data_IF_537017691985
#
_entry.id   IF_537017691985
#
_cell.length_a   1.000
_cell.length_b   1.000
_cell.length_c   1.000
_cell.angle_alpha   90.00
_cell.angle_beta   90.00
_cell.angle_gamma   90.00
#
_symmetry.space_group_name_H-M   'P 1'
#
loop_
_entity.id
_entity.type
_entity.pdbx_description
1 polymer ?
#
# COMPACT_ATOMS: atom_id res chain seq x y z
N UNK A 1 23.27 17.12 -41.34
CA UNK A 1 22.30 17.68 -41.83
C UNK A 1 21.74 17.72 -40.20
N UNK A 2 22.07 19.08 -39.04
CA UNK A 2 21.25 20.45 -38.83
C UNK A 2 19.95 19.79 -38.62
N UNK A 3 19.24 20.48 -37.46
CA UNK A 3 19.93 22.05 -36.68
C UNK A 3 18.77 21.36 -35.30
N UNK A 4 19.71 21.39 -34.33
CA UNK A 4 19.41 22.72 -33.45
C UNK A 4 18.15 23.31 -32.64
N UNK A 5 17.98 23.44 -31.83
CA UNK A 5 17.63 24.62 -30.68
C UNK A 5 16.35 24.58 -29.99
N UNK A 6 16.67 25.39 -28.83
CA UNK A 6 15.37 24.91 -27.66
C UNK A 6 15.05 25.97 -27.21
N UNK A 7 14.24 25.53 -26.16
CA UNK A 7 13.56 26.31 -24.92
C UNK A 7 12.31 27.22 -25.14
N UNK A 8 11.81 27.62 -24.32
CA UNK A 8 10.95 27.64 -22.73
C UNK A 8 10.38 29.17 -22.40
N UNK A 9 9.51 28.55 -21.47
CA UNK A 9 8.45 29.43 -20.86
C UNK A 9 8.06 30.39 -21.59
N UNK A 10 6.72 30.77 -20.38
CA UNK A 10 5.40 32.11 -20.19
C UNK A 10 4.35 31.92 -20.82
N UNK A 11 3.23 32.20 -19.80
CA UNK A 11 2.43 32.61 -18.61
C UNK A 11 1.83 33.79 -19.34
N UNK A 12 0.54 34.02 -18.78
CA UNK A 12 -0.38 35.25 -18.48
C UNK A 12 -1.56 35.20 -19.48
N UNK A 13 -2.78 34.70 -18.81
CA UNK A 13 -3.67 35.18 -18.06
C UNK A 13 -4.48 36.63 -18.44
N UNK A 14 -5.72 36.74 -18.19
CA UNK A 14 -6.67 37.33 -17.88
C UNK A 14 -8.04 37.15 -19.08
N UNK A 15 -9.14 37.60 -19.19
CA UNK A 15 -10.22 38.12 -17.86
C UNK A 15 -11.29 38.73 -18.52
N UNK A 16 -12.35 38.31 -17.46
CA UNK A 16 -13.95 38.63 -17.43
C UNK A 16 -15.29 37.42 -18.50
N UNK A 17 -16.15 38.29 -17.83
CA UNK A 17 -17.27 38.44 -16.66
C UNK A 17 -18.66 37.81 -16.91
N UNK A 18 -18.72 37.74 -16.32
CA UNK A 18 -20.82 37.69 -16.17
C UNK A 18 -21.66 38.19 -16.99
N UNK A 19 -22.95 37.76 -17.04
CA UNK A 19 -24.04 38.02 -17.19
C UNK A 19 -25.10 37.36 -16.90
N UNK A 20 -26.30 37.28 -15.94
CA UNK A 20 -27.61 37.06 -15.50
C UNK A 20 -28.60 37.07 -16.40
N UNK A 21 -29.40 36.00 -16.66
CA UNK A 21 -30.59 36.03 -16.98
C UNK A 21 -31.39 34.80 -16.14
N UNK A 22 -32.37 34.98 -15.06
CA UNK A 22 -33.61 34.58 -14.52
C UNK A 22 -34.54 34.98 -15.54
N UNK A 23 -35.22 34.37 -16.19
CA UNK A 23 -36.51 35.41 -16.35
C UNK A 23 -38.05 34.36 -16.02
N UNK A 24 -38.63 34.59 -14.81
CA UNK A 24 -40.43 33.71 -15.17
C UNK A 24 -41.05 34.51 -15.72
N UNK A 25 -41.79 33.90 -16.34
CA UNK A 25 -42.96 34.20 -17.24
C UNK A 25 -43.90 33.68 -17.04
N UNK A 26 -45.36 34.40 -16.58
CA UNK A 26 -46.55 34.39 -15.55
C UNK A 26 -47.51 33.44 -16.68
N UNK A 27 -48.46 33.08 -15.84
CA UNK A 27 -49.69 32.51 -16.60
C UNK A 27 -50.74 33.50 -16.73
N UNK A 28 -51.54 32.97 -17.72
CA UNK A 28 -52.77 33.94 -17.85
C UNK A 28 -54.20 33.01 -17.74
N UNK A 29 -54.80 32.93 -17.33
CA UNK A 29 -56.45 33.44 -17.08
C UNK A 29 -56.96 33.81 -18.38
N UNK A 30 -58.33 33.16 -18.61
CA UNK A 30 -59.35 33.60 -19.21
C UNK A 30 -60.65 32.71 -19.44
N UNK A 31 -61.23 32.81 -19.07
CA UNK A 31 -62.69 33.54 -19.08
C UNK A 31 -63.65 33.01 -20.13
N UNK A 32 -65.11 32.20 -20.21
CA UNK A 32 -65.62 31.45 -20.89
C UNK A 32 -66.28 32.72 -21.64
N UNK A 33 -67.79 32.76 -22.43
CA UNK A 33 -68.57 32.38 -21.67
C UNK A 33 -70.28 31.33 -22.20
N UNK A 34 -70.85 31.47 -21.21
CA UNK A 34 -72.27 31.12 -21.09
C UNK A 34 -73.52 30.36 -22.55
N UNK A 35 -74.57 29.91 -21.96
CA UNK A 35 -75.75 30.04 -21.20
C UNK A 35 -76.85 28.83 -21.61
N UNK A 36 -77.24 28.84 -20.66
CA UNK A 36 -78.83 27.74 -20.40
C UNK A 36 -79.43 26.73 -19.43
N UNK A 37 -79.77 26.67 -18.52
CA UNK A 37 -81.16 27.21 -18.10
C UNK A 37 -81.94 26.33 -17.88
N UNK A 38 -81.95 25.44 -16.50
CA UNK A 38 -83.14 25.12 -16.13
C UNK A 38 -83.94 24.15 -16.02
N UNK A 39 -83.89 22.60 -15.39
CA UNK A 39 -85.45 21.92 -14.38
C UNK A 39 -84.36 20.84 -13.90
N UNK A 40 -85.00 20.88 -12.89
CA UNK A 40 -85.35 19.70 -11.24
C UNK A 40 -85.35 18.51 -11.18
N UNK A 41 -85.40 17.91 -10.19
CA UNK A 41 -84.46 16.53 -10.23
C UNK A 41 -85.36 15.48 -9.52
N UNK A 42 -85.72 14.59 -10.27
CA UNK A 42 -86.31 13.37 -10.15
C UNK A 42 -86.51 12.33 -10.80
N UNK A 43 -85.59 11.34 -10.65
CA UNK A 43 -85.64 9.83 -11.91
C UNK A 43 -84.83 10.12 -12.53
N UNK A 44 -83.64 10.27 -12.11
CA UNK A 44 -82.37 9.11 -12.83
C UNK A 44 -81.28 8.67 -11.91
N UNK A 45 -81.94 7.60 -10.80
CA UNK A 45 -80.84 7.28 -10.17
C UNK A 45 -80.66 5.80 -10.44
N UNK A 46 -81.41 5.35 -11.39
CA UNK A 46 -81.12 4.00 -11.85
C UNK A 46 -80.15 3.46 -13.34
N UNK A 47 -79.91 5.01 -13.66
CA UNK A 47 -79.36 4.59 -15.75
C UNK A 47 -77.97 4.93 -15.03
N UNK A 48 -77.59 6.28 -14.82
CA UNK A 48 -76.51 6.51 -14.40
C UNK A 48 -75.25 5.27 -13.76
N UNK A 49 -75.54 4.64 -12.78
CA UNK A 49 -74.95 3.55 -12.00
C UNK A 49 -75.03 2.58 -12.88
N UNK A 50 -75.87 2.01 -13.48
CA UNK A 50 -75.37 1.28 -14.75
C UNK A 50 -74.47 1.39 -15.79
N UNK A 51 -74.84 3.03 -16.14
CA UNK A 51 -73.57 3.02 -17.30
C UNK A 51 -72.19 3.05 -16.73
N UNK A 52 -71.77 3.66 -15.29
CA UNK A 52 -70.58 3.93 -14.87
C UNK A 52 -70.24 2.35 -14.29
N UNK A 53 -71.01 1.71 -13.92
CA UNK A 53 -70.27 0.08 -13.26
C UNK A 53 -70.64 -0.91 -14.75
N UNK A 54 -70.79 -0.45 -15.80
CA UNK A 54 -70.53 -0.82 -17.35
C UNK A 54 -69.04 -0.35 -17.79
N UNK A 55 -69.06 0.97 -17.60
CA UNK A 55 -67.93 1.93 -17.97
C UNK A 55 -66.52 0.87 -16.94
N UNK A 56 -66.16 0.48 -15.72
CA UNK A 56 -66.03 0.21 -14.30
C UNK A 56 -65.50 -1.35 -15.29
N UNK A 57 -66.59 -2.58 -15.49
CA UNK A 57 -66.23 -3.48 -16.08
C UNK A 57 -65.71 -3.94 -17.19
N UNK A 58 -65.65 -2.60 -18.32
CA UNK A 58 -65.18 -2.70 -19.42
C UNK A 58 -63.55 -2.41 -19.30
N UNK A 59 -63.13 -1.26 -18.13
CA UNK A 59 -61.99 -0.79 -17.99
C UNK A 59 -61.27 -2.09 -17.49
N UNK A 60 -62.32 -2.78 -16.08
CA UNK A 60 -61.50 -4.06 -15.56
C UNK A 60 -60.97 -5.11 -16.31
N UNK A 61 -62.09 -5.35 -17.81
CA UNK A 61 -61.84 -6.68 -18.37
C UNK A 61 -60.30 -6.35 -19.49
N UNK A 62 -60.19 -4.82 -19.58
CA UNK A 62 -59.61 -4.28 -20.85
C UNK A 62 -57.59 -4.34 -20.07
N UNK A 63 -58.00 -4.03 -18.59
CA UNK A 63 -56.87 -4.25 -17.58
C UNK A 63 -56.38 -5.84 -17.64
N UNK A 64 -57.62 -6.76 -17.46
CA UNK A 64 -57.33 -8.10 -17.12
C UNK A 64 -56.86 -8.92 -18.67
N UNK A 65 -57.36 -8.21 -19.50
CA UNK A 65 -56.68 -8.65 -21.20
C UNK A 65 -54.86 -8.34 -21.50
N UNK A 66 -55.22 -7.55 -20.89
CA UNK A 66 -53.64 -6.49 -20.81
C UNK A 66 -52.41 -7.76 -20.04
N UNK A 67 -53.59 -7.82 -19.33
CA UNK A 67 -51.87 -8.96 -18.54
C UNK A 67 -52.39 -10.19 -19.18
N UNK A 68 -53.41 -10.64 -19.66
CA UNK A 68 -53.06 -11.99 -20.41
C UNK A 68 -52.42 -11.88 -21.70
N UNK A 69 -52.22 -10.69 -22.33
CA UNK A 69 -51.48 -10.58 -23.57
C UNK A 69 -50.05 -10.56 -23.46
N UNK A 70 -49.71 -10.16 -22.26
CA UNK A 70 -48.13 -10.32 -21.81
C UNK A 70 -47.27 -11.69 -22.40
N UNK A 71 -46.75 -12.46 -23.26
CA UNK A 71 -46.14 -13.96 -23.47
C UNK A 71 -45.94 -14.07 -22.28
N UNK A 72 -45.79 -15.00 -21.27
CA UNK A 72 -45.14 -15.42 -20.00
C UNK A 72 -43.50 -15.11 -20.15
N UNK A 73 -42.87 -15.76 -21.33
CA UNK A 73 -41.32 -14.86 -21.85
C UNK A 73 -41.01 -13.68 -21.35
N UNK A 74 -42.23 -12.90 -21.67
CA UNK A 74 -41.98 -11.25 -22.05
C UNK A 74 -42.06 -10.90 -20.08
N UNK A 75 -42.96 -10.71 -19.61
CA UNK A 75 -43.04 -10.57 -17.94
C UNK A 75 -42.14 -11.24 -17.41
N UNK A 76 -41.04 -12.35 -17.18
CA UNK A 76 -40.52 -13.07 -16.82
C UNK A 76 -39.18 -12.04 -17.10
N UNK A 77 -38.46 -11.63 -18.98
CA UNK A 77 -37.85 -11.06 -19.22
C UNK A 77 -37.89 -9.62 -18.55
N UNK A 78 -38.75 -8.69 -18.32
CA UNK A 78 -38.79 -7.38 -17.81
C UNK A 78 -38.54 -7.77 -15.86
N UNK A 79 -39.11 -8.68 -15.22
CA UNK A 79 -38.95 -9.16 -14.07
C UNK A 79 -37.21 -9.10 -13.93
N UNK A 80 -36.70 -9.42 -14.70
CA UNK A 80 -35.20 -9.84 -14.91
C UNK A 80 -34.85 -8.61 -15.45
N UNK A 81 -34.85 -7.55 -16.20
CA UNK A 81 -33.57 -6.77 -16.46
C UNK A 81 -34.41 -5.47 -14.65
N UNK A 82 -35.60 -5.39 -14.06
CA UNK A 82 -35.55 -4.60 -13.19
C UNK A 82 -34.84 -5.36 -12.13
N UNK A 83 -34.60 -6.83 -11.96
CA UNK A 83 -33.92 -7.07 -10.93
C UNK A 83 -32.70 -7.02 -11.26
N UNK A 84 -31.86 -6.80 -12.65
CA UNK A 84 -30.49 -6.41 -12.73
C UNK A 84 -30.07 -4.73 -12.59
N UNK A 85 -31.16 -3.61 -12.72
CA UNK A 85 -30.45 -2.66 -12.59
C UNK A 85 -30.73 -2.56 -10.98
N UNK A 86 -31.70 -3.40 -10.33
CA UNK A 86 -31.90 -2.81 -8.43
C UNK A 86 -30.39 -3.46 -8.00
N UNK A 87 -29.99 -4.81 -8.56
CA UNK A 87 -28.61 -5.64 -8.05
C UNK A 87 -27.60 -4.42 -8.55
N UNK A 88 -27.46 -3.45 -9.14
CA UNK A 88 -26.51 -2.71 -9.88
C UNK A 88 -26.34 -2.13 -9.17
N UNK A 89 -27.47 -1.21 -8.25
CA UNK A 89 -27.72 -0.14 -7.78
C UNK A 89 -26.77 -0.43 -6.88
N UNK A 90 -27.54 -1.56 -6.18
CA UNK A 90 -27.09 -2.51 -4.63
C UNK A 90 -25.32 -1.96 -4.70
N UNK A 91 -24.84 -2.81 -6.02
CA UNK A 91 -23.64 -3.08 -5.28
C UNK A 91 -22.70 -1.40 -6.03
N UNK A 92 -23.00 -0.72 -7.00
CA UNK A 92 -22.80 1.17 -6.84
C UNK A 92 -22.70 1.03 -5.54
N UNK A 93 -23.64 1.08 -4.91
CA UNK A 93 -23.93 1.89 -3.59
C UNK A 93 -22.88 0.83 -2.54
N UNK A 94 -22.63 -0.34 -2.68
CA UNK A 94 -21.51 -0.84 -1.70
C UNK A 94 -20.16 -0.23 -2.12
N UNK A 95 -19.61 -0.04 -3.46
CA UNK A 95 -18.46 0.14 -3.53
C UNK A 95 -18.71 1.11 -3.27
N UNK A 96 -18.92 2.35 -3.53
CA UNK A 96 -18.96 3.82 -2.91
C UNK A 96 -18.66 3.90 -1.74
N UNK A 97 -19.99 2.86 -0.78
CA UNK A 97 -19.66 3.03 0.70
C UNK A 97 -18.08 2.39 0.95
N UNK A 98 -17.45 1.62 0.36
CA UNK A 98 -16.17 1.18 0.99
C UNK A 98 -15.09 2.12 0.41
N UNK A 99 -15.05 2.98 -0.83
CA UNK A 99 -14.35 3.90 -1.75
C UNK A 99 -14.60 4.70 -0.07
N UNK A 100 -15.53 5.42 0.18
CA UNK A 100 -15.80 6.55 1.38
C UNK A 100 -14.91 6.03 2.53
N UNK A 101 -15.18 4.67 3.21
CA UNK A 101 -14.50 3.80 4.28
C UNK A 101 -12.88 4.30 4.12
N UNK A 102 -12.36 3.82 3.07
CA UNK A 102 -10.94 4.26 2.65
C UNK A 102 -10.29 5.17 3.04
N UNK A 103 -11.02 6.22 2.40
CA UNK A 103 -10.75 7.49 2.33
C UNK A 103 -11.25 8.07 3.82
N UNK A 104 -12.14 7.87 4.48
CA UNK A 104 -12.39 8.47 5.91
C UNK A 104 -11.68 7.74 7.46
N UNK A 105 -11.35 6.29 6.64
CA UNK A 105 -10.61 5.35 7.83
C UNK A 105 -11.65 5.20 8.54
N UNK A 106 -12.65 4.49 8.62
CA UNK A 106 -13.96 4.25 8.81
C UNK A 106 -14.13 2.51 8.74
N UNK A 107 -14.75 1.34 9.22
CA UNK A 107 -15.04 0.59 9.35
C UNK A 107 -15.86 0.16 7.78
N UNK A 108 -15.48 -0.28 6.75
CA UNK A 108 -16.43 -0.43 5.40
C UNK A 108 -17.51 -1.28 5.52
N UNK A 109 -18.87 -1.10 5.37
CA UNK A 109 -19.84 -2.42 5.02
C UNK A 109 -19.34 -3.61 5.17
N UNK A 110 -19.79 -4.60 5.89
CA UNK A 110 -19.51 -5.81 5.17
C UNK A 110 -20.31 -6.00 4.11
N UNK A 111 -19.83 -6.82 3.32
CA UNK A 111 -21.01 -7.03 1.95
C UNK A 111 -21.93 -7.84 2.18
N UNK A 112 -23.00 -7.60 1.91
CA UNK A 112 -24.25 -9.48 2.14
C UNK A 112 -23.81 -10.12 1.43
N UNK A 113 -23.51 -11.26 1.54
CA UNK A 113 -23.09 -12.89 1.16
C UNK A 113 -24.27 -12.78 0.34
N UNK A 114 -24.58 -12.01 -0.91
CA UNK A 114 -25.80 -12.28 -1.72
C UNK A 114 -25.10 -12.43 -3.20
N UNK A 115 -24.71 -13.68 -3.03
CA UNK A 115 -23.74 -14.30 -4.30
C UNK A 115 -23.42 -12.84 -5.33
N UNK A 116 -22.10 -12.84 -5.27
CA UNK A 116 -21.47 -11.96 -6.19
C UNK A 116 -21.37 -12.56 -7.55
N UNK A 117 -22.65 -12.60 -8.34
CA UNK A 117 -22.89 -12.47 -9.99
C UNK A 117 -23.66 -11.99 -10.80
N UNK A 118 -23.42 -11.40 -11.94
CA UNK A 118 -24.23 -10.37 -12.74
C UNK A 118 -25.42 -11.16 -13.14
N UNK A 119 -26.84 -11.06 -12.40
CA UNK A 119 -28.18 -11.29 -12.67
C UNK A 119 -28.38 -11.50 -14.44
N UNK A 120 -27.75 -12.51 -15.21
CA UNK A 120 -28.23 -13.15 -16.44
C UNK A 120 -28.49 -14.91 -16.04
N UNK A 121 -29.28 -15.05 -15.52
CA UNK A 121 -30.16 -16.71 -14.62
C UNK A 121 -30.03 -17.39 -16.07
N UNK A 122 -28.73 -18.26 -16.20
CA UNK A 122 -29.59 -19.95 -17.15
C UNK A 122 -28.85 -20.52 -15.76
N UNK A 123 -29.06 -21.12 -14.66
CA UNK A 123 -29.56 -22.00 -13.77
C UNK A 123 -27.98 -22.73 -13.34
N UNK A 124 -27.61 -22.68 -12.36
CA UNK A 124 -27.10 -23.93 -11.12
C UNK A 124 -25.77 -23.75 -11.36
N UNK A 125 -24.92 -23.35 -9.92
CA UNK A 125 -24.20 -23.55 -9.51
C UNK A 125 -22.77 -23.23 -9.88
N UNK A 126 -21.58 -23.47 -8.56
CA UNK A 126 -20.61 -22.57 -8.75
C UNK A 126 -19.83 -24.42 -9.04
N UNK A 127 -19.73 -24.47 -10.35
CA UNK A 127 -18.84 -25.36 -11.06
C UNK A 127 -18.18 -25.10 -12.43
N UNK A 128 -17.36 -24.88 -12.32
CA UNK A 128 -15.97 -24.59 -13.85
C UNK A 128 -16.74 -24.57 -14.93
N UNK A 129 -17.38 -23.51 -15.18
CA UNK A 129 -18.51 -23.39 -16.17
C UNK A 129 -18.28 -24.12 -17.08
N UNK A 130 -18.80 -25.04 -17.07
CA UNK A 130 -18.77 -26.31 -18.35
C UNK A 130 -19.48 -25.54 -20.13
N UNK A 131 -18.56 -25.90 -20.93
CA UNK A 131 -19.22 -25.60 -22.05
C UNK A 131 -20.46 -25.50 -21.98
N UNK A 132 -21.21 -24.85 -22.72
CA UNK A 132 -22.84 -24.38 -23.16
C UNK A 132 -22.84 -25.75 -24.06
N UNK A 133 -24.21 -26.16 -23.75
CA UNK A 133 -24.35 -27.37 -24.96
C UNK A 133 -25.91 -26.93 -25.39
N UNK A 134 -25.65 -27.80 -26.40
CA UNK A 134 -27.40 -27.06 -27.39
C UNK A 134 -28.38 -27.66 -26.30
N UNK A 135 -28.33 -28.52 -26.00
CA UNK A 135 -29.55 -29.02 -25.23
C UNK A 135 -29.93 -28.48 -24.10
N UNK A 136 -29.12 -27.37 -23.47
CA UNK A 136 -29.53 -26.55 -22.48
C UNK A 136 -30.23 -25.15 -22.96
N UNK A 137 -30.48 -25.28 -24.07
CA UNK A 137 -31.44 -23.97 -24.96
C UNK A 137 -32.76 -24.06 -25.68
N UNK A 138 -33.77 -23.19 -25.58
CA UNK A 138 -34.66 -23.28 -26.18
C UNK A 138 -34.63 -22.69 -28.12
N UNK A 139 -33.54 -21.70 -28.09
CA UNK A 139 -33.11 -21.26 -29.53
C UNK A 139 -32.21 -21.53 -29.35
N UNK A 140 -31.76 -21.77 -31.21
CA UNK A 140 -30.53 -21.97 -31.48
C UNK A 140 -29.41 -20.63 -31.68
N UNK A 141 -29.97 -19.62 -31.23
CA UNK A 141 -29.24 -17.83 -30.86
C UNK A 141 -28.85 -18.00 -29.91
N UNK A 142 -29.99 -18.44 -28.82
CA UNK A 142 -29.57 -18.43 -27.00
C UNK A 142 -27.83 -19.14 -27.00
N UNK A 143 -28.10 -21.14 -27.73
CA UNK A 143 -26.34 -21.24 -27.59
C UNK A 143 -25.71 -21.04 -28.00
N UNK A 144 -25.82 -20.05 -29.45
CA UNK A 144 -24.70 -19.18 -30.14
C UNK A 144 -24.07 -17.88 -29.27
N UNK A 145 -24.98 -17.20 -28.46
CA UNK A 145 -24.71 -16.16 -27.56
C UNK A 145 -23.71 -16.67 -26.41
N UNK A 146 -24.51 -17.83 -25.56
CA UNK A 146 -23.63 -18.20 -24.22
C UNK A 146 -22.38 -19.34 -24.77
N UNK A 147 -22.50 -19.82 -25.76
CA UNK A 147 -20.99 -20.52 -26.67
C UNK A 147 -20.01 -19.19 -26.49
N UNK A 148 -21.00 -17.85 -27.32
CA UNK A 148 -19.82 -16.80 -27.92
C UNK A 148 -19.32 -16.22 -26.23
N UNK A 149 -19.93 -15.98 -25.51
CA UNK A 149 -19.82 -15.48 -23.51
C UNK A 149 -18.78 -16.16 -23.22
N UNK A 150 -19.00 -17.43 -23.46
CA UNK A 150 -18.19 -18.89 -22.84
C UNK A 150 -16.88 -18.62 -23.35
N UNK A 151 -16.36 -18.69 -24.73
CA UNK A 151 -15.10 -19.25 -25.34
C UNK A 151 -14.68 -17.41 -25.14
N UNK A 152 -15.33 -16.16 -25.05
CA UNK A 152 -14.64 -15.01 -24.90
C UNK A 152 -14.26 -14.75 -22.98
N UNK A 153 -15.07 -15.69 -22.24
CA UNK A 153 -14.54 -15.54 -20.87
C UNK A 153 -13.17 -16.60 -20.55
N UNK A 154 -13.33 -17.63 -21.44
CA UNK A 154 -12.26 -18.70 -21.13
C UNK A 154 -11.13 -17.81 -21.86
N UNK A 155 -10.66 -17.41 -22.89
CA UNK A 155 -9.72 -16.64 -23.70
C UNK A 155 -9.21 -15.53 -22.60
N UNK A 156 -10.05 -14.98 -21.95
CA UNK A 156 -9.44 -14.09 -21.32
C UNK A 156 -8.93 -13.98 -19.95
N UNK A 157 -9.87 -15.37 -19.48
CA UNK A 157 -8.99 -16.04 -18.20
C UNK A 157 -7.55 -16.47 -18.76
N UNK A 158 -7.54 -17.25 -19.96
CA UNK A 158 -6.18 -17.98 -20.42
C UNK A 158 -5.44 -16.89 -20.36
N UNK A 159 -5.99 -15.24 -20.97
CA UNK A 159 -4.82 -14.08 -21.33
C UNK A 159 -4.09 -13.65 -19.66
N UNK A 160 -5.11 -13.84 -18.89
CA UNK A 160 -5.16 -13.19 -17.25
C UNK A 160 -4.03 -14.43 -16.96
N UNK A 161 -4.29 -15.35 -16.80
CA UNK A 161 -3.17 -16.36 -16.58
C UNK A 161 -1.91 -16.50 -17.05
N UNK A 162 -1.57 -16.37 -18.65
CA UNK A 162 -0.45 -15.97 -18.92
C UNK A 162 0.31 -14.76 -18.84
N UNK A 163 -0.27 -13.41 -18.67
CA UNK A 163 0.26 -12.49 -17.45
C UNK A 163 0.38 -12.27 -16.13
N UNK A 164 -0.45 -13.39 -15.42
CA UNK A 164 0.15 -13.13 -14.23
C UNK A 164 1.32 -14.00 -14.13
N UNK A 165 1.59 -15.43 -14.76
CA UNK A 165 2.55 -15.83 -14.85
C UNK A 165 3.80 -15.60 -15.75
N UNK A 166 3.45 -14.77 -16.55
CA UNK A 166 4.69 -13.94 -17.14
C UNK A 166 5.07 -12.87 -16.09
N UNK A 167 4.40 -12.07 -15.36
CA UNK A 167 4.37 -11.13 -14.51
C UNK A 167 5.42 -11.79 -13.26
N UNK A 168 4.65 -12.52 -12.94
CA UNK A 168 5.65 -13.34 -11.60
C UNK A 168 6.75 -13.92 -11.92
N UNK A 169 6.99 -14.38 -13.04
CA UNK A 169 8.45 -14.82 -14.05
C UNK A 169 9.52 -13.61 -13.39
N UNK A 170 9.01 -12.76 -14.81
CA UNK A 170 9.57 -11.29 -14.60
C UNK A 170 10.04 -10.54 -13.13
N UNK A 171 9.28 -10.79 -12.47
CA UNK A 171 9.57 -10.22 -10.77
C UNK A 171 10.14 -10.96 -10.54
N UNK A 172 10.32 -12.49 -10.31
CA UNK A 172 11.40 -13.16 -10.14
C UNK A 172 12.70 -13.02 -10.55
N UNK A 173 12.75 -13.16 -11.91
CA UNK A 173 14.05 -13.18 -12.43
C UNK A 173 14.82 -11.96 -12.36
N UNK A 174 13.84 -10.45 -12.25
CA UNK A 174 14.49 -8.85 -11.98
C UNK A 174 14.91 -9.18 -10.49
N UNK A 175 14.22 -9.78 -9.13
CA UNK A 175 14.79 -9.91 -7.70
C UNK A 175 16.21 -10.95 -7.83
N UNK A 176 16.43 -11.31 -8.77
CA UNK A 176 17.33 -12.80 -8.64
C UNK A 176 18.79 -12.25 -9.51
N UNK A 177 18.46 -10.99 -10.43
CA UNK A 177 18.92 -9.73 -11.32
C UNK A 177 19.91 -9.08 -10.02
N UNK A 178 19.16 -8.43 -9.31
CA UNK A 178 19.36 -7.11 -8.50
C UNK A 178 20.31 -8.18 -7.46
N UNK A 179 19.55 -9.32 -6.78
CA UNK A 179 20.79 -9.96 -6.06
C UNK A 179 21.92 -10.38 -6.57
N UNK A 180 22.10 -10.99 -7.20
CA UNK A 180 23.20 -10.64 -8.18
C UNK A 180 24.29 -9.85 -8.32
N UNK A 181 23.70 -8.79 -8.95
CA UNK A 181 24.70 -7.60 -8.94
C UNK A 181 24.76 -7.19 -7.42
N UNK A 182 24.42 -7.16 -6.34
CA UNK A 182 24.29 -6.86 -4.82
C UNK A 182 25.34 -7.81 -4.84
N UNK A 183 25.74 -8.89 -4.82
CA UNK A 183 26.51 -9.93 -4.46
C UNK A 183 28.05 -9.34 -4.52
N UNK A 184 27.93 -9.40 -6.45
CA UNK A 184 29.33 -8.79 -7.28
C UNK A 184 29.65 -7.35 -6.29
N UNK A 185 29.03 -6.38 -5.97
CA UNK A 185 29.36 -5.36 -5.72
C UNK A 185 29.74 -5.60 -3.90
N UNK A 186 29.36 -6.22 -3.44
CA UNK A 186 29.85 -6.93 -1.82
C UNK A 186 31.22 -7.72 -2.60
N UNK A 187 31.50 -8.46 -2.91
CA UNK A 187 32.52 -9.01 -3.09
C UNK A 187 33.48 -8.45 -3.76
N UNK A 188 33.47 -7.51 -4.16
CA UNK A 188 34.44 -6.69 -5.30
C UNK A 188 34.89 -5.49 -4.52
N UNK A 189 33.79 -5.06 -3.45
CA UNK A 189 34.44 -4.22 -2.42
C UNK A 189 35.60 -5.32 -1.54
N UNK A 190 35.43 -6.26 -1.34
CA UNK A 190 35.71 -7.05 -0.58
C UNK A 190 37.14 -7.62 -0.79
N UNK A 191 37.57 -7.90 -2.69
CA UNK A 191 38.38 -8.52 -2.77
C UNK A 191 39.50 -7.10 -3.26
N UNK A 192 39.01 -5.68 -3.09
CA UNK A 192 39.49 -4.26 -2.88
C UNK A 192 40.13 -3.54 -1.94
N UNK A 193 39.51 -4.29 -0.85
CA UNK A 193 39.86 -4.18 0.49
C UNK A 193 41.03 -4.95 0.92
N UNK A 194 40.76 -6.49 1.06
CA UNK A 194 41.45 -7.45 1.60
C UNK A 194 42.25 -7.98 0.67
N UNK A 195 42.19 -7.93 -0.63
CA UNK A 195 42.70 -8.78 -1.82
C UNK A 195 42.36 -10.40 -1.79
N UNK A 196 43.75 -10.94 -2.36
CA UNK A 196 43.42 -12.68 -2.01
C UNK A 196 43.31 -13.13 -0.80
N UNK A 197 43.36 -12.52 0.81
CA UNK A 197 42.85 -13.09 1.68
C UNK A 197 41.17 -13.00 1.76
N UNK A 198 40.64 -12.36 1.04
CA UNK A 198 39.37 -12.24 0.74
C UNK A 198 38.65 -13.32 -0.41
N UNK A 199 39.51 -13.40 -1.26
CA UNK A 199 39.31 -14.60 -2.43
C UNK A 199 39.56 -15.71 -1.48
N UNK A 200 40.64 -16.17 -0.87
CA UNK A 200 40.89 -17.77 -0.49
C UNK A 200 39.55 -17.99 0.81
N UNK A 201 39.43 -16.66 1.74
CA UNK A 201 38.64 -16.97 2.65
C UNK A 201 37.25 -17.14 2.48
N UNK A 202 36.80 -16.42 1.55
CA UNK A 202 35.30 -16.03 0.94
C UNK A 202 34.49 -16.56 -0.35
N UNK A 203 35.28 -16.89 -0.86
CA UNK A 203 34.79 -16.96 -2.70
C UNK A 203 35.52 -18.30 -2.79
N UNK A 204 36.78 -18.86 -2.34
CA UNK A 204 37.16 -19.87 -2.47
C UNK A 204 37.30 -21.37 -1.30
N UNK A 205 36.70 -20.79 -0.39
CA UNK A 205 36.70 -21.52 0.83
C UNK A 205 35.63 -22.36 0.59
N UNK A 206 35.16 -23.54 0.79
CA UNK A 206 34.35 -24.40 0.58
C UNK A 206 33.79 -25.04 1.68
N UNK A 207 34.83 -24.66 3.06
CA UNK A 207 34.26 -24.86 4.22
C UNK A 207 32.91 -23.92 4.72
N UNK A 208 33.28 -22.67 4.15
CA UNK A 208 32.29 -21.31 4.46
C UNK A 208 31.14 -22.14 4.09
N UNK A 209 30.17 -21.75 4.69
CA UNK A 209 28.92 -22.44 5.00
C UNK A 209 28.09 -20.72 5.13
N UNK A 210 27.43 -20.39 4.38
CA UNK A 210 26.24 -19.20 4.07
C UNK A 210 25.05 -19.46 3.52
N UNK A 211 23.89 -19.77 4.42
CA UNK A 211 22.76 -19.78 4.15
C UNK A 211 22.35 -18.68 3.15
N UNK A 212 20.94 -18.56 2.42
CA UNK A 212 20.23 -18.16 1.85
C UNK A 212 19.77 -16.59 2.39
N UNK A 213 19.30 -16.55 3.63
CA UNK A 213 19.25 -15.50 4.85
C UNK A 213 20.51 -15.07 5.15
N UNK A 214 21.67 -15.28 5.25
CA UNK A 214 23.04 -14.91 5.63
C UNK A 214 23.45 -14.34 4.19
N UNK A 215 23.11 -14.54 3.21
CA UNK A 215 23.65 -14.26 1.80
C UNK A 215 22.98 -13.07 1.98
N UNK A 216 21.17 -12.50 1.67
CA UNK A 216 20.47 -11.74 1.66
C UNK A 216 20.92 -10.48 2.73
N UNK A 217 21.26 -10.70 3.70
CA UNK A 217 21.54 -9.73 4.93
C UNK A 217 23.09 -9.15 4.91
N UNK A 218 23.69 -9.90 4.51
CA UNK A 218 25.36 -9.58 3.57
C UNK A 218 25.05 -8.86 2.34
N UNK A 219 24.46 -9.16 1.21
CA UNK A 219 24.28 -8.06 0.60
C UNK A 219 23.34 -7.02 0.67
N UNK A 220 22.47 -6.88 2.02
CA UNK A 220 22.05 -5.44 1.92
C UNK A 220 22.74 -4.44 3.49
N UNK A 221 23.58 -5.34 3.94
CA UNK A 221 24.30 -4.21 4.74
C UNK A 221 25.29 -3.55 4.01
N UNK A 222 25.53 -2.49 4.63
CA UNK A 222 26.64 -1.57 3.94
C UNK A 222 27.42 -1.68 4.03
N UNK A 223 28.20 -2.48 4.91
CA UNK A 223 29.62 -3.46 5.42
C UNK A 223 29.39 -4.78 5.26
N UNK A 224 28.86 -5.27 4.20
CA UNK A 224 28.36 -6.78 3.68
C UNK A 224 29.93 -6.85 3.22
N UNK A 225 30.93 -6.52 2.74
CA UNK A 225 32.18 -7.36 2.32
C UNK A 225 33.37 -7.84 4.02
N UNK A 226 32.93 -6.90 4.92
CA UNK A 226 33.54 -7.04 5.83
C UNK A 226 32.98 -8.17 6.78
N UNK A 227 31.56 -8.37 6.55
CA UNK A 227 30.95 -9.25 7.38
C UNK A 227 31.25 -10.81 6.77
N UNK A 228 31.15 -10.66 5.02
CA UNK A 228 31.96 -11.51 3.99
C UNK A 228 33.11 -12.35 4.71
N UNK A 229 34.05 -11.16 4.91
CA UNK A 229 35.26 -11.38 5.21
C UNK A 229 35.58 -12.35 7.01
N UNK A 230 34.69 -11.54 7.49
CA UNK A 230 34.72 -12.03 9.22
C UNK A 230 34.38 -13.73 9.17
N UNK A 231 33.00 -13.61 8.38
CA UNK A 231 32.48 -14.90 8.45
C UNK A 231 33.52 -16.14 7.88
N UNK A 232 34.20 -15.50 6.58
CA UNK A 232 35.12 -16.68 6.10
C UNK A 232 36.22 -16.74 6.80
N UNK A 233 36.61 -15.69 8.06
CA UNK A 233 38.01 -16.27 8.66
C UNK A 233 37.63 -16.96 9.94
N UNK A 234 36.06 -16.86 10.10
CA UNK A 234 35.71 -17.47 11.43
C UNK A 234 34.68 -18.48 10.86
N UNK A 235 35.07 -19.69 9.80
CA UNK A 235 34.06 -20.60 9.49
C UNK A 235 33.27 -21.44 10.91
N UNK A 236 33.67 -21.58 11.92
CA UNK A 236 33.16 -22.07 12.93
C UNK A 236 31.69 -21.30 13.52
N UNK A 237 32.05 -20.07 13.48
CA UNK A 237 31.03 -18.90 13.84
C UNK A 237 30.03 -18.92 12.67
N UNK A 238 30.47 -18.87 11.44
CA UNK A 238 29.65 -18.84 10.44
C UNK A 238 28.53 -20.31 10.07
N UNK A 239 29.17 -21.41 10.06
CA UNK A 239 28.63 -22.64 10.45
C UNK A 239 27.27 -23.09 11.88
N UNK A 240 27.75 -22.00 13.11
CA UNK A 240 26.87 -21.83 14.30
C UNK A 240 25.71 -21.09 13.12
N UNK A 241 25.82 -19.73 12.84
CA UNK A 241 25.00 -18.95 12.35
C UNK A 241 23.76 -19.57 11.70
N UNK A 242 24.62 -20.83 10.85
CA UNK A 242 24.02 -21.39 9.66
C UNK A 242 22.89 -22.20 10.12
N UNK A 243 23.22 -22.50 11.51
CA UNK A 243 22.51 -24.10 12.19
C UNK A 243 21.28 -23.12 12.89
N UNK A 244 21.36 -21.77 12.88
CA UNK A 244 19.87 -21.00 13.42
C UNK A 244 18.47 -21.09 12.75
N UNK A 245 17.43 -20.55 13.21
CA UNK A 245 16.39 -20.02 12.36
C UNK A 245 16.34 -19.11 11.85
N UNK A 246 15.90 -18.41 10.70
CA UNK A 246 16.38 -17.80 10.12
C UNK A 246 16.51 -16.27 10.76
N UNK A 247 15.74 -15.70 11.98
CA UNK A 247 15.29 -14.76 12.23
C UNK A 247 16.57 -14.70 13.82
N UNK A 248 16.78 -15.78 13.81
CA UNK A 248 18.08 -15.67 14.62
C UNK A 248 19.14 -15.63 14.08
N UNK A 249 19.36 -15.87 12.79
CA UNK A 249 19.98 -15.63 12.00
C UNK A 249 20.63 -13.86 11.53
N UNK A 250 19.53 -13.24 11.49
CA UNK A 250 19.35 -11.79 10.96
C UNK A 250 20.44 -10.81 12.54
N UNK A 251 19.72 -11.56 13.87
CA UNK A 251 19.79 -10.89 14.52
C UNK A 251 21.60 -11.14 15.09
N UNK A 252 22.30 -12.47 14.93
CA UNK A 252 23.25 -12.62 15.20
C UNK A 252 24.60 -11.68 14.01
N UNK A 253 23.91 -11.91 12.66
CA UNK A 253 24.63 -11.12 11.90
C UNK A 253 24.40 -9.53 12.40
N UNK A 254 23.39 -8.87 12.68
CA UNK A 254 22.94 -7.58 13.13
C UNK A 254 24.17 -7.11 13.73
N UNK A 255 24.15 -7.96 15.15
CA UNK A 255 25.20 -7.89 15.88
C UNK A 255 26.58 -7.89 15.74
N UNK A 256 26.92 -9.12 14.83
CA UNK A 256 28.54 -8.95 13.59
C UNK A 256 28.63 -7.75 13.27
N UNK A 257 27.53 -7.28 12.49
CA UNK A 257 27.55 -5.45 11.86
C UNK A 257 27.86 -4.60 12.65
N UNK A 258 27.20 -4.20 13.71
CA UNK A 258 27.62 -3.55 14.85
C UNK A 258 28.66 -3.41 15.61
N UNK A 259 29.52 -4.94 15.39
CA UNK A 259 30.86 -5.14 15.91
C UNK A 259 32.09 -4.49 15.04
N UNK A 260 31.70 -4.88 13.74
CA UNK A 260 32.14 -4.61 12.44
C UNK A 260 32.40 -2.66 12.46
N UNK A 261 31.03 -2.05 12.52
CA UNK A 261 30.81 -0.62 12.40
C UNK A 261 31.50 -0.13 13.12
N UNK A 262 31.65 -0.57 14.58
CA UNK A 262 31.89 0.19 15.89
C UNK A 262 33.98 0.21 15.61
N UNK A 263 34.46 1.86 15.23
CA UNK A 263 35.81 1.72 14.86
C UNK A 263 36.68 1.01 16.44
N UNK A 264 37.37 -0.06 16.12
CA UNK A 264 37.94 0.01 17.38
C UNK A 264 38.88 0.81 17.95
N UNK A 265 38.29 1.26 19.04
CA UNK A 265 39.38 2.29 20.22
C UNK A 265 40.35 1.32 20.80
N UNK A 266 41.28 1.84 20.13
CA UNK A 266 42.74 1.17 20.59
C UNK A 266 42.80 1.10 21.93
N UNK A 267 42.98 0.24 22.66
CA UNK A 267 43.52 -0.26 23.99
C UNK A 267 44.71 0.12 24.14
N UNK A 268 45.44 1.46 23.85
CA UNK A 268 45.87 2.66 24.52
C UNK A 268 45.76 2.72 25.83
N UNK A 269 46.99 2.26 26.54
CA UNK A 269 47.27 2.27 28.10
C UNK A 269 46.66 3.89 28.70
N UNK A 270 46.06 3.58 29.62
CA UNK A 270 45.84 4.62 29.79
C UNK A 270 46.60 5.74 29.77
N UNK A 271 47.01 7.34 29.86
CA UNK A 271 48.19 8.40 29.36
C UNK A 271 48.78 8.34 31.02
N UNK A 272 49.67 7.87 31.52
CA UNK A 272 50.30 8.38 32.83
C UNK A 272 50.20 9.71 33.23
N UNK A 273 49.53 9.43 34.47
CA UNK A 273 49.42 10.69 35.45
C UNK A 273 50.49 11.43 35.34
N UNK A 274 50.54 13.04 34.58
CA UNK A 274 51.91 13.41 34.79
C UNK A 274 51.94 13.46 36.61
N UNK A 275 53.04 12.75 37.00
CA UNK A 275 53.74 13.17 37.87
C UNK A 275 53.68 14.51 38.73
N UNK A 276 52.88 15.42 39.33
CA UNK A 276 52.21 16.50 39.78
C UNK A 276 53.85 17.17 40.75
N UNK A 277 54.52 17.57 39.72
CA UNK A 277 55.75 18.38 40.39
C UNK A 277 55.15 19.24 41.06
N UNK A 278 55.07 19.34 42.07
CA UNK A 278 55.04 20.04 43.29
C UNK A 278 55.43 20.15 44.80
N UNK A 279 56.18 19.45 44.72
CA UNK A 279 56.82 19.66 46.52
C UNK A 279 58.37 21.28 45.65
N UNK A 280 58.16 22.34 46.42
CA UNK A 280 59.01 23.07 46.51
C UNK A 280 60.02 22.76 47.23
N UNK A 281 60.87 22.77 47.41
CA UNK A 281 62.31 22.31 47.43
C UNK A 281 62.50 23.10 49.26
N UNK A 282 62.25 22.48 50.60
CA UNK A 282 62.21 22.73 51.65
C UNK A 282 63.67 23.68 51.97
N UNK A 283 63.62 24.76 51.95
CA UNK A 283 65.16 25.72 51.84
C UNK A 283 65.45 25.20 53.93
N UNK A 284 66.80 24.69 52.60
CA UNK A 284 67.66 23.89 53.88
C UNK A 284 68.09 25.45 54.87
N UNK A 285 67.65 25.59 55.84
CA UNK A 285 68.10 26.52 57.08
C UNK A 285 69.66 26.55 57.55
N UNK A 286 70.06 25.89 57.29
CA UNK A 286 71.21 25.61 57.71
C UNK A 286 72.41 26.18 57.00
N UNK A 287 72.24 26.30 55.64
CA UNK A 287 73.06 26.78 54.45
C UNK A 287 73.31 28.03 55.01
N UNK A 288 74.74 27.92 54.95
CA UNK A 288 75.63 29.24 55.20
C UNK A 288 75.81 30.27 53.93
N UNK A 289 75.14 30.09 52.85
CA UNK A 289 74.85 30.55 51.69
C UNK A 289 74.01 31.30 51.56
N UNK A 290 73.00 31.36 52.53
CA UNK A 290 71.56 31.69 52.79
C UNK A 290 71.75 33.52 52.92
N UNK A 291 71.09 34.31 52.04
CA UNK A 291 71.10 35.98 52.40
C UNK A 291 70.18 36.11 53.73
N UNK A 292 71.06 37.24 54.28
CA UNK A 292 70.29 37.37 55.64
C UNK A 292 68.43 38.04 55.82
N UNK A 293 68.59 38.38 54.03
CA UNK A 293 66.81 39.06 54.15
C UNK A 293 66.20 37.84 53.83
N UNK A 294 66.38 36.54 53.28
CA UNK A 294 65.84 35.02 53.15
C UNK A 294 65.86 34.43 54.82
N UNK A 295 66.53 34.54 55.16
CA UNK A 295 66.88 34.32 57.05
C UNK A 295 65.39 34.68 57.82
N UNK A 296 65.67 36.17 57.53
CA UNK A 296 64.45 36.79 58.25
C UNK A 296 62.99 36.67 57.88
N UNK A 297 62.73 36.38 56.40
CA UNK A 297 61.40 36.05 55.91
C UNK A 297 60.99 34.83 56.33
N UNK A 298 61.68 33.68 56.30
CA UNK A 298 61.42 32.40 56.94
C UNK A 298 61.00 32.17 57.97
N UNK A 299 61.71 33.03 58.95
CA UNK A 299 61.69 33.23 60.12
C UNK A 299 60.38 33.74 60.83
N UNK A 300 59.85 35.04 60.07
CA UNK A 300 58.66 35.75 60.41
C UNK A 300 57.14 34.52 60.12
N UNK A 301 57.24 34.00 58.65
CA UNK A 301 56.78 33.28 58.11
C UNK A 301 56.16 31.84 59.61
N UNK A 302 57.28 31.08 59.95
CA UNK A 302 57.62 30.35 60.86
C UNK A 302 56.49 31.13 62.24
N UNK A 303 56.93 32.04 62.55
CA UNK A 303 56.51 32.49 63.77
C UNK A 303 55.07 33.33 63.64
N UNK A 304 54.20 32.86 62.40
CA UNK A 304 52.93 33.42 62.03
C UNK A 304 52.13 31.80 61.95
N UNK A 305 53.18 30.77 61.44
CA UNK A 305 52.78 29.82 61.33
C UNK A 305 52.56 29.43 62.83
N UNK A 306 53.33 29.57 63.79
CA UNK A 306 52.88 29.17 65.07
C UNK A 306 51.74 29.84 66.06
N UNK A 307 52.09 31.28 65.80
CA UNK A 307 50.82 32.24 66.36
C UNK A 307 49.49 31.92 66.20
N UNK A 308 49.24 30.95 64.49
CA UNK A 308 48.27 30.47 64.23
C UNK A 308 47.75 29.38 64.34
N UNK A 309 48.45 28.70 65.66
CA UNK A 309 47.98 26.97 66.25
C UNK A 309 47.67 27.04 67.92
N UNK A 310 47.85 28.57 68.26
CA UNK A 310 47.26 28.31 69.73
C UNK A 310 46.05 29.43 69.92
#
# INVERSE_FOLDING_TARGET
MANDTTATAAETAGDQQEKDQNQEFQGTNYEGPQEGETADPEKNAGEEAAAVAAEEQKRAAEVEKSKAHTEPGVQKRIDRESAKRKRAEEDAAYWRGRAEALETGRKAPDKPEGDVSPPWNGSGGQKEAARPKEDDFETHNDYIEALTDWKVQESLKGEQVRRAQTEQKTASDRQQAEFEQAKKTVHEAGVKEYGDEYIEGVLENPDLTITPSMALFITDSDVGHKLAYHLGQNTETAEKIAGMSPVKQAREMLALEQQLKAKQTTKAPEPLTPLKGGAKPAVDWTNPELSTEDRIQTMRERRRARASMT
#
